data_IF_026637760455
#
_entry.id   IF_026637760455
#
_cell.length_a   1.000
_cell.length_b   1.000
_cell.length_c   1.000
_cell.angle_alpha   90.00
_cell.angle_beta   90.00
_cell.angle_gamma   90.00
#
_symmetry.space_group_name_H-M   'P 1'
#
loop_
_entity.id
_entity.type
_entity.pdbx_description
1 polymer ?
#
# COMPACT_ATOMS: atom_id res chain seq x y z
N UNK A 1 -3.42 -12.40 65.93
CA UNK A 1 -2.26 -12.24 64.55
C UNK A 1 -3.15 -12.69 63.50
N UNK A 2 -3.93 -12.03 62.87
CA UNK A 2 -4.77 -12.62 61.29
C UNK A 2 -5.39 -11.30 60.75
N UNK A 3 -4.59 -9.91 60.67
CA UNK A 3 -4.95 -8.47 60.62
C UNK A 3 -4.29 -8.37 59.21
N UNK A 4 -2.87 -8.92 59.39
CA UNK A 4 -2.06 -8.41 57.97
C UNK A 4 -1.68 -9.10 56.68
N UNK A 5 -2.61 -10.31 56.95
CA UNK A 5 -2.78 -11.28 55.17
C UNK A 5 -3.57 -10.34 54.41
N UNK A 6 -4.64 -9.47 54.41
CA UNK A 6 -5.81 -8.75 53.93
C UNK A 6 -5.51 -7.91 53.01
N UNK A 7 -4.63 -6.53 53.70
CA UNK A 7 -3.57 -5.57 53.10
C UNK A 7 -2.84 -5.91 52.16
N UNK A 8 -1.82 -6.78 52.36
CA UNK A 8 -1.24 -6.95 51.17
C UNK A 8 -1.43 -7.59 49.87
N UNK A 9 -2.73 -8.18 49.85
CA UNK A 9 -3.35 -8.71 48.83
C UNK A 9 -4.23 -7.71 48.03
N UNK A 10 -4.67 -6.87 48.80
CA UNK A 10 -5.64 -5.89 47.91
C UNK A 10 -4.58 -4.50 47.27
N UNK A 11 -3.19 -4.31 48.21
CA UNK A 11 -2.11 -3.58 47.72
C UNK A 11 -1.39 -4.31 46.38
N UNK A 12 -1.36 -5.38 46.46
CA UNK A 12 -0.61 -5.94 45.07
C UNK A 12 -1.71 -6.11 44.16
N UNK A 13 -3.14 -6.33 44.20
CA UNK A 13 -4.22 -6.39 43.38
C UNK A 13 -4.32 -4.78 42.94
N UNK A 14 -4.43 -3.69 43.82
CA UNK A 14 -4.41 -2.57 43.40
C UNK A 14 -3.03 -2.01 42.49
N UNK A 15 -1.72 -2.01 43.34
CA UNK A 15 -1.27 -1.68 42.58
C UNK A 15 -0.60 -2.59 41.15
N UNK A 16 -0.91 -3.94 40.70
CA UNK A 16 -0.84 -4.56 39.24
C UNK A 16 -2.57 -4.10 38.62
N UNK A 17 -3.67 -3.72 39.24
CA UNK A 17 -4.26 -2.72 38.29
C UNK A 17 -4.09 -1.24 38.02
N UNK A 18 -3.47 -0.79 39.08
CA UNK A 18 -2.72 0.41 38.56
C UNK A 18 -1.85 1.04 37.20
N UNK A 19 -0.93 -0.76 37.59
CA UNK A 19 0.42 -0.68 36.84
C UNK A 19 -0.01 -0.98 35.13
N UNK A 20 -1.28 -2.29 35.02
CA UNK A 20 -1.56 -2.10 34.12
C UNK A 20 -2.34 -0.91 33.34
N UNK A 21 -3.28 0.26 34.15
CA UNK A 21 -3.89 1.03 33.47
C UNK A 21 -2.68 2.34 33.20
N UNK A 22 -1.93 2.44 33.66
CA UNK A 22 -0.51 2.72 33.20
C UNK A 22 -0.03 3.08 32.00
N UNK A 23 0.11 1.29 32.17
CA UNK A 23 0.80 0.67 31.02
C UNK A 23 -0.22 0.86 29.51
N UNK A 24 -1.49 0.76 29.93
CA UNK A 24 -2.90 0.87 28.97
C UNK A 24 -2.79 2.23 28.08
N UNK A 25 -2.24 3.16 29.00
CA UNK A 25 -2.77 4.85 28.96
C UNK A 25 -1.94 4.86 28.09
N UNK A 26 -0.35 4.86 28.42
CA UNK A 26 0.88 4.97 28.12
C UNK A 26 1.29 4.44 26.37
N UNK A 27 0.71 3.32 26.32
CA UNK A 27 0.33 2.69 25.07
C UNK A 27 -0.63 3.32 24.13
N UNK A 28 -1.47 3.61 24.31
CA UNK A 28 -2.63 4.52 23.63
C UNK A 28 -1.81 5.92 23.25
N UNK A 29 -1.13 6.53 24.18
CA UNK A 29 -0.64 7.89 23.72
C UNK A 29 0.42 7.60 22.66
N UNK A 30 0.99 6.48 22.69
CA UNK A 30 2.50 6.24 21.81
C UNK A 30 1.96 5.60 20.44
N UNK A 31 0.50 5.13 20.46
CA UNK A 31 0.10 4.46 19.07
C UNK A 31 -0.72 6.21 18.48
N UNK A 32 -1.35 6.93 19.04
CA UNK A 32 -1.30 8.03 18.16
C UNK A 32 -0.29 9.52 18.08
N UNK A 33 1.08 9.29 19.04
CA UNK A 33 1.91 9.77 18.10
C UNK A 33 2.19 9.28 16.62
N UNK A 34 2.03 7.35 17.14
CA UNK A 34 2.48 6.95 15.49
C UNK A 34 1.86 5.94 15.15
N UNK A 35 1.10 6.61 14.24
CA UNK A 35 -0.34 5.66 13.78
C UNK A 35 -0.02 3.69 13.88
N UNK A 36 1.19 3.72 13.20
CA UNK A 36 1.04 1.97 12.80
C UNK A 36 1.19 1.26 13.82
N UNK A 37 1.41 1.91 14.95
CA UNK A 37 1.64 1.16 16.09
C UNK A 37 0.31 0.36 16.72
N UNK A 38 -0.54 0.90 16.00
CA UNK A 38 -1.74 0.39 16.12
C UNK A 38 -2.03 -1.28 15.56
N UNK A 39 -1.37 -1.22 14.59
CA UNK A 39 -1.23 -2.68 13.80
C UNK A 39 0.04 -3.99 14.07
N UNK A 40 0.73 -3.09 15.63
CA UNK A 40 2.11 -3.95 16.26
C UNK A 40 1.19 -4.82 17.31
N UNK A 41 1.46 -6.03 17.09
CA UNK A 41 1.24 -6.43 18.72
C UNK A 41 1.64 -5.83 19.88
N UNK A 42 0.97 -5.64 21.20
CA UNK A 42 1.13 -5.06 21.99
C UNK A 42 2.80 -5.07 22.61
N UNK A 43 2.56 -6.59 22.93
CA UNK A 43 4.63 -7.09 22.96
C UNK A 43 5.46 -6.84 21.93
N UNK A 44 5.36 -7.05 21.13
CA UNK A 44 6.27 -6.30 19.79
C UNK A 44 6.45 -4.21 20.54
N UNK A 45 5.34 -3.88 20.35
CA UNK A 45 4.75 -2.32 20.93
C UNK A 45 5.50 -2.21 21.92
N UNK A 46 5.42 -3.12 22.96
CA UNK A 46 6.49 -2.98 24.48
C UNK A 46 7.85 -3.01 24.31
N UNK A 47 8.12 -3.85 23.53
CA UNK A 47 9.94 -4.55 23.12
C UNK A 47 10.79 -3.30 22.42
N UNK A 48 9.44 -2.24 21.31
CA UNK A 48 9.98 -1.32 20.39
C UNK A 48 9.95 -0.31 21.94
N UNK A 49 9.36 0.01 22.26
CA UNK A 49 9.19 1.38 23.48
C UNK A 49 10.78 0.73 24.70
N UNK A 50 10.82 0.15 24.90
CA UNK A 50 11.59 -0.36 26.10
C UNK A 50 13.33 -0.09 25.24
N UNK A 51 13.59 -0.19 24.13
CA UNK A 51 14.43 -0.17 23.03
C UNK A 51 14.87 0.87 22.48
N UNK A 52 13.96 1.87 22.34
CA UNK A 52 13.63 2.98 21.49
C UNK A 52 15.01 3.61 21.33
N UNK A 53 15.86 3.78 22.18
CA UNK A 53 17.45 4.53 22.64
C UNK A 53 17.65 3.23 21.45
N UNK A 54 18.18 2.26 21.10
CA UNK A 54 18.68 0.92 20.15
C UNK A 54 18.09 1.38 19.05
N UNK A 55 18.68 1.89 18.22
CA UNK A 55 17.94 1.84 16.33
C UNK A 55 17.92 0.59 16.03
N UNK A 56 19.07 0.14 16.06
CA UNK A 56 19.33 -1.34 15.42
C UNK A 56 18.53 -2.07 16.05
N UNK A 57 18.66 -2.18 17.54
CA UNK A 57 17.13 -3.38 18.28
C UNK A 57 16.25 -3.19 17.66
N UNK A 58 15.52 -1.63 17.56
CA UNK A 58 14.19 -1.03 16.88
C UNK A 58 14.13 -1.55 15.31
N UNK A 59 15.39 -1.70 14.71
CA UNK A 59 15.35 -2.48 12.99
C UNK A 59 14.56 -3.71 12.84
N UNK A 60 14.63 -4.49 14.04
CA UNK A 60 13.60 -5.67 13.95
C UNK A 60 12.14 -5.80 13.61
N UNK A 61 11.88 -4.86 14.14
CA UNK A 61 10.42 -4.42 13.94
C UNK A 61 9.82 -3.69 12.72
N UNK A 62 10.85 -3.16 12.16
CA UNK A 62 10.75 -2.54 10.73
C UNK A 62 9.64 -2.93 10.03
N UNK A 63 9.99 -4.29 9.83
CA UNK A 63 8.55 -5.27 8.85
C UNK A 63 7.41 -5.44 9.34
N UNK A 64 7.38 -5.11 10.68
CA UNK A 64 5.33 -5.24 11.60
C UNK A 64 4.96 -3.89 11.55
N UNK A 65 5.96 -2.73 11.33
CA UNK A 65 5.40 -1.27 11.22
C UNK A 65 5.03 -1.16 9.72
N UNK A 66 5.87 -1.37 8.74
CA UNK A 66 5.83 -1.01 6.74
C UNK A 66 6.59 -2.30 6.40
N UNK A 67 4.95 -2.61 5.09
CA UNK A 67 4.90 -3.47 4.60
C UNK A 67 5.92 -4.23 3.72
N UNK A 68 6.89 -3.26 3.15
CA UNK A 68 8.11 -3.39 2.27
C UNK A 68 9.26 -3.02 3.06
N UNK A 69 9.47 -2.97 4.31
CA UNK A 69 10.85 -2.31 4.74
C UNK A 69 11.21 -3.53 5.95
N UNK A 70 12.77 -4.42 6.16
CA UNK A 70 12.81 -5.72 6.28
C UNK A 70 13.67 -4.95 7.73
N UNK A 71 14.88 -3.95 7.12
CA UNK A 71 15.63 -3.32 8.17
C UNK A 71 16.51 -2.06 7.06
N UNK A 72 17.42 -1.38 7.95
CA UNK A 72 17.84 0.02 7.57
C UNK A 72 19.53 -0.43 7.36
N UNK A 73 20.82 0.26 6.36
CA UNK A 73 22.05 -0.05 6.27
C UNK A 73 22.36 1.04 7.63
N UNK A 74 22.90 0.61 8.55
CA UNK A 74 23.67 1.51 9.34
C UNK A 74 25.37 1.63 9.37
N UNK A 75 25.71 0.84 7.92
CA UNK A 75 27.42 0.86 7.86
C UNK A 75 28.07 2.22 8.01
N UNK A 76 27.57 3.30 7.73
CA UNK A 76 28.06 4.64 7.89
C UNK A 76 28.06 4.77 9.55
N UNK A 77 27.54 4.73 10.33
CA UNK A 77 27.71 4.93 11.72
C UNK A 77 27.29 3.06 12.67
N UNK A 78 28.47 2.33 12.93
CA UNK A 78 28.33 0.85 13.56
C UNK A 78 28.46 1.14 15.01
N UNK A 79 28.44 2.78 15.83
CA UNK A 79 28.75 2.62 16.84
C UNK A 79 27.53 3.10 17.56
N UNK A 80 26.51 3.91 16.96
CA UNK A 80 25.23 4.78 17.85
C UNK A 80 24.55 3.70 16.59
N UNK A 81 24.25 3.50 15.33
CA UNK A 81 23.56 3.01 14.61
C UNK A 81 22.30 4.38 14.55
N UNK A 82 22.93 5.45 14.51
CA UNK A 82 21.89 6.38 14.16
C UNK A 82 21.83 7.69 12.87
N UNK A 83 22.67 6.69 11.80
CA UNK A 83 22.63 7.48 10.71
C UNK A 83 22.66 6.16 9.57
N UNK A 84 21.41 6.04 9.11
CA UNK A 84 21.13 4.98 7.73
C UNK A 84 21.20 5.34 6.51
N UNK A 85 21.76 4.95 5.70
CA UNK A 85 22.23 5.03 4.36
C UNK A 85 21.57 4.22 2.99
N UNK A 86 20.64 3.41 3.57
CA UNK A 86 19.36 2.88 2.55
C UNK A 86 18.49 2.26 4.03
N UNK A 87 17.75 1.29 2.70
CA UNK A 87 17.00 0.55 3.44
C UNK A 87 16.55 -1.02 2.53
N UNK A 88 16.68 -1.86 3.11
CA UNK A 88 16.68 -3.22 2.63
C UNK A 88 14.83 -4.04 2.71
N UNK A 89 14.91 -4.28 1.79
CA UNK A 89 13.49 -5.20 1.57
C UNK A 89 13.15 -6.38 2.64
N UNK A 90 11.71 -7.19 2.56
CA UNK A 90 11.97 -8.08 3.18
C UNK A 90 12.44 -9.27 2.13
N UNK A 91 12.41 -9.03 0.45
CA UNK A 91 12.72 -10.01 -0.07
C UNK A 91 14.73 -9.63 0.03
N UNK A 92 15.23 -8.73 0.50
CA UNK A 92 16.35 -8.20 0.48
C UNK A 92 17.00 -7.55 -1.35
N UNK A 93 16.15 -7.12 -1.57
CA UNK A 93 16.32 -5.90 -2.50
C UNK A 93 16.60 -4.37 -1.81
N UNK A 94 18.24 -4.23 -1.55
CA UNK A 94 18.60 -3.01 -1.27
C UNK A 94 17.79 -1.75 -2.04
N UNK A 95 17.68 -0.52 -1.30
CA UNK A 95 17.65 0.35 -1.88
C UNK A 95 18.12 2.00 -1.32
N UNK A 96 19.83 2.34 -2.10
CA UNK A 96 20.85 3.27 -1.37
C UNK A 96 19.27 4.98 -1.12
N UNK A 97 19.41 5.94 0.39
CA UNK A 97 19.46 7.22 0.24
C UNK A 97 20.19 7.67 -0.47
N UNK A 98 19.92 8.86 -1.29
CA UNK A 98 20.49 10.21 -1.79
C UNK A 98 20.89 10.97 -0.85
N UNK A 99 20.30 10.81 0.45
CA UNK A 99 20.74 11.80 1.50
C UNK A 99 20.09 10.62 2.45
N UNK A 100 21.81 11.05 3.57
CA UNK A 100 21.34 9.04 5.19
C UNK A 100 20.57 10.29 6.08
N UNK A 101 19.68 9.13 6.51
CA UNK A 101 18.32 9.30 7.37
C UNK A 101 18.96 9.44 8.74
N UNK A 102 19.14 10.38 9.25
CA UNK A 102 19.50 10.14 10.94
C UNK A 102 18.29 10.18 11.70
N UNK A 103 18.63 9.52 12.65
CA UNK A 103 17.60 9.07 13.80
C UNK A 103 17.67 9.61 14.81
N UNK A 104 16.82 10.58 14.99
CA UNK A 104 16.67 11.63 16.29
C UNK A 104 15.41 11.25 17.38
N UNK A 105 15.95 11.80 18.76
CA UNK A 105 14.49 12.37 19.37
C UNK A 105 13.88 10.22 19.77
N UNK A 106 12.65 10.49 20.55
CA UNK A 106 11.65 9.22 20.60
C UNK A 106 11.51 8.61 18.99
N UNK A 107 11.42 6.94 19.42
CA UNK A 107 10.88 5.99 18.74
C UNK A 107 9.98 6.42 17.95
N UNK A 108 8.81 6.55 18.29
CA UNK A 108 7.44 7.09 17.53
C UNK A 108 7.82 8.44 16.69
N UNK A 109 8.75 9.49 17.11
CA UNK A 109 9.08 10.68 16.30
C UNK A 109 9.62 10.37 14.90
N UNK A 110 11.23 9.28 15.02
CA UNK A 110 11.97 9.11 14.33
C UNK A 110 11.31 8.03 13.20
N UNK A 111 10.19 6.85 14.16
CA UNK A 111 9.80 6.51 12.46
C UNK A 111 8.78 7.31 11.97
N UNK A 112 7.65 8.07 12.42
CA UNK A 112 7.15 9.06 11.72
C UNK A 112 7.90 9.56 10.86
N UNK A 113 9.16 10.49 11.02
CA UNK A 113 10.38 11.06 10.45
C UNK A 113 10.82 10.17 9.27
N UNK A 114 11.15 9.06 9.50
CA UNK A 114 11.60 7.50 8.44
C UNK A 114 10.23 7.67 7.51
N UNK A 115 9.46 7.42 7.83
CA UNK A 115 8.40 7.27 7.10
C UNK A 115 8.04 8.18 5.66
N UNK A 116 8.29 9.51 6.15
CA UNK A 116 8.37 10.95 5.51
C UNK A 116 9.79 10.53 4.46
N UNK A 117 10.95 10.09 5.25
CA UNK A 117 12.13 10.49 4.31
C UNK A 117 12.00 9.23 3.21
N UNK A 118 11.62 7.86 3.90
CA UNK A 118 11.78 7.29 2.54
C UNK A 118 10.68 7.25 1.49
N UNK A 119 9.57 7.88 1.76
CA UNK A 119 8.27 8.36 0.48
C UNK A 119 9.07 9.22 -0.46
N UNK A 120 10.07 10.25 0.10
CA UNK A 120 10.91 11.42 -1.08
C UNK A 120 11.87 10.72 -1.10
N UNK A 121 12.58 9.70 -0.57
CA UNK A 121 13.43 8.81 -1.60
C UNK A 121 13.23 8.18 -2.36
N UNK A 122 12.18 7.49 -2.24
CA UNK A 122 10.68 6.65 -3.78
C UNK A 122 10.65 7.74 -4.16
N UNK A 123 9.93 8.93 -4.09
CA UNK A 123 9.69 10.14 -5.16
C UNK A 123 11.13 10.34 -6.04
N UNK A 124 12.13 10.89 -5.54
CA UNK A 124 13.42 11.48 -6.04
C UNK A 124 13.97 10.27 -6.95
N UNK A 125 13.70 8.67 -6.48
CA UNK A 125 14.53 7.79 -7.30
C UNK A 125 13.88 7.61 -8.52
N UNK A 126 12.23 7.86 -8.31
CA UNK A 126 11.40 7.41 -9.76
C UNK A 126 11.70 8.62 -10.52
N UNK A 127 12.14 9.95 -9.97
CA UNK A 127 11.82 10.92 -11.23
C UNK A 127 13.25 10.87 -11.73
N UNK A 128 14.62 10.43 -11.28
CA UNK A 128 15.44 10.06 -12.31
C UNK A 128 15.44 8.92 -13.24
N UNK A 129 14.59 8.08 -12.33
CA UNK A 129 14.17 6.87 -13.52
C UNK A 129 13.34 7.00 -14.48
N UNK A 130 12.48 7.83 -14.30
CA UNK A 130 11.24 8.31 -15.75
C UNK A 130 12.00 9.16 -16.52
N UNK A 131 13.16 9.84 -16.00
CA UNK A 131 14.15 10.68 -16.54
C UNK A 131 14.91 9.91 -18.01
N UNK A 132 15.33 8.98 -17.21
CA UNK A 132 16.49 7.98 -17.59
C UNK A 132 15.32 6.59 -18.74
N UNK A 133 14.22 6.64 -18.11
CA UNK A 133 13.58 5.47 -18.46
C UNK A 133 13.25 5.96 -20.82
N UNK A 134 13.38 7.44 -20.53
CA UNK A 134 13.09 7.81 -22.30
C UNK A 134 14.15 7.62 -22.95
N UNK A 135 15.30 6.98 -22.17
CA UNK A 135 16.62 6.74 -23.74
C UNK A 135 16.90 5.19 -23.78
N UNK A 136 15.71 4.44 -23.27
CA UNK A 136 15.99 3.15 -23.27
C UNK A 136 16.37 2.71 -25.36
N UNK A 137 15.68 3.51 -25.82
CA UNK A 137 15.90 3.46 -27.22
C UNK A 137 17.60 3.45 -27.93
N UNK A 138 18.45 4.51 -27.15
CA UNK A 138 19.30 5.34 -27.52
C UNK A 138 20.58 5.18 -26.80
N UNK A 139 20.69 5.14 -25.42
CA UNK A 139 21.43 4.36 -24.36
C UNK A 139 21.85 3.63 -23.82
N UNK A 140 20.89 2.87 -22.83
CA UNK A 140 20.53 1.77 -21.91
C UNK A 140 19.33 0.95 -22.28
N UNK A 141 19.16 -0.12 -22.93
CA UNK A 141 18.24 -0.51 -22.99
C UNK A 141 17.60 -1.59 -21.51
N UNK A 142 16.05 -1.25 -22.05
CA UNK A 142 15.19 -1.54 -20.85
C UNK A 142 15.78 -2.80 -20.04
N UNK A 143 16.39 -4.02 -20.71
CA UNK A 143 16.68 -5.18 -19.90
C UNK A 143 17.82 -5.08 -19.23
N UNK A 144 18.85 -3.55 -19.37
CA UNK A 144 19.74 -3.43 -19.00
C UNK A 144 19.67 -2.35 -17.56
N UNK A 145 18.78 -1.43 -17.90
CA UNK A 145 18.53 0.09 -17.45
C UNK A 145 17.83 -0.64 -16.09
N UNK A 146 17.07 -2.36 -15.80
CA UNK A 146 16.52 -2.12 -14.76
C UNK A 146 17.00 -2.61 -13.65
N UNK A 147 18.49 -2.99 -13.98
CA UNK A 147 19.33 -3.36 -12.95
C UNK A 147 19.68 -1.88 -12.17
N UNK A 148 19.58 -0.64 -12.09
CA UNK A 148 20.08 0.29 -11.49
C UNK A 148 19.19 0.83 -10.73
N UNK A 149 17.66 0.81 -10.22
CA UNK A 149 16.68 0.80 -9.75
C UNK A 149 16.18 -0.41 -9.04
N UNK A 150 15.42 0.18 -7.54
CA UNK A 150 14.45 -1.07 -7.12
C UNK A 150 13.45 -1.83 -8.16
N UNK A 151 13.43 -2.43 -7.71
CA UNK A 151 11.99 -3.61 -8.68
C UNK A 151 10.18 -2.34 -8.74
N UNK A 152 10.21 -1.74 -7.45
CA UNK A 152 9.11 -1.00 -7.54
C UNK A 152 8.97 0.25 -8.34
N UNK A 153 10.60 0.33 -8.53
CA UNK A 153 10.93 1.91 -9.24
C UNK A 153 10.85 1.75 -10.78
N UNK A 154 11.46 0.27 -11.19
CA UNK A 154 11.22 -0.32 -12.44
C UNK A 154 9.69 -0.47 -12.27
N UNK A 155 8.97 -0.85 -12.06
CA UNK A 155 7.75 -1.60 -12.56
C UNK A 155 6.88 0.01 -12.47
N UNK A 156 7.15 1.26 -12.24
CA UNK A 156 6.22 2.30 -11.88
C UNK A 156 6.68 3.23 -13.25
N UNK A 157 8.03 3.36 -13.58
CA UNK A 157 8.76 3.64 -14.58
C UNK A 157 8.18 2.97 -15.95
N UNK A 158 8.33 1.97 -15.61
CA UNK A 158 7.66 1.16 -16.93
C UNK A 158 6.26 1.47 -17.24
N UNK A 159 5.48 1.51 -16.08
CA UNK A 159 4.21 1.88 -16.63
C UNK A 159 3.42 2.98 -16.92
N UNK A 160 4.39 4.00 -16.70
CA UNK A 160 4.44 5.36 -17.14
C UNK A 160 4.94 5.71 -18.37
N UNK A 161 6.29 5.31 -18.93
CA UNK A 161 6.49 4.90 -19.83
C UNK A 161 5.42 4.74 -21.15
N UNK A 162 4.60 2.97 -20.53
CA UNK A 162 3.55 2.75 -21.47
C UNK A 162 2.18 3.65 -21.50
N UNK A 163 1.86 4.66 -20.35
CA UNK A 163 0.92 5.48 -20.43
C UNK A 163 1.02 6.06 -21.96
N UNK A 164 2.50 6.87 -21.45
CA UNK A 164 2.63 7.82 -22.26
C UNK A 164 2.77 7.95 -23.89
N UNK A 165 3.38 6.69 -24.08
CA UNK A 165 3.37 5.53 -25.58
C UNK A 165 2.50 5.21 -26.14
N UNK A 166 0.95 4.72 -25.57
CA UNK A 166 -0.23 4.42 -25.89
C UNK A 166 -0.99 5.65 -25.89
N UNK A 167 -0.98 7.07 -25.45
CA UNK A 167 -1.15 7.93 -25.50
C UNK A 167 -1.09 8.60 -26.59
N UNK A 168 0.35 8.41 -27.12
CA UNK A 168 0.82 9.11 -28.29
C UNK A 168 0.59 8.45 -29.58
N UNK A 169 -0.04 6.79 -29.24
CA UNK A 169 -0.44 5.83 -30.37
C UNK A 169 -1.57 6.89 -30.65
N UNK A 170 -2.56 7.19 -29.68
CA UNK A 170 -3.67 7.67 -29.83
C UNK A 170 -3.66 9.28 -30.46
N UNK A 171 -2.67 9.84 -30.07
CA UNK A 171 -3.14 10.88 -30.91
C UNK A 171 -2.80 10.75 -32.05
N UNK A 172 -1.41 9.83 -32.89
CA UNK A 172 -0.81 9.66 -34.38
C UNK A 172 -2.49 8.89 -35.04
N UNK A 173 -2.94 7.99 -34.39
CA UNK A 173 -4.23 7.78 -35.16
C UNK A 173 -4.92 8.90 -35.31
N UNK A 174 -5.31 9.79 -34.16
CA UNK A 174 -6.36 11.06 -34.77
C UNK A 174 -5.49 11.67 -35.72
N UNK A 175 -4.12 11.85 -35.86
CA UNK A 175 -3.51 12.19 -37.09
C UNK A 175 -3.30 11.61 -38.57
N UNK A 176 -3.90 10.02 -38.32
CA UNK A 176 -3.98 9.53 -40.12
C UNK A 176 -2.97 8.84 -39.80
N UNK A 177 -2.33 8.21 -38.88
CA UNK A 177 -1.73 6.74 -38.54
C UNK A 177 -2.04 5.65 -38.58
N UNK A 178 -2.99 4.52 -39.27
CA UNK A 178 -3.54 3.84 -39.13
C UNK A 178 -3.12 2.67 -38.47
N UNK A 179 -1.60 3.05 -38.37
CA UNK A 179 -0.52 1.51 -38.02
C UNK A 179 0.05 1.65 -36.84
N UNK A 180 -0.06 3.01 -35.67
CA UNK A 180 0.74 3.60 -35.04
C UNK A 180 0.22 2.64 -33.59
N UNK A 181 -0.93 1.98 -33.24
CA UNK A 181 -0.97 1.29 -32.24
C UNK A 181 -0.08 -0.25 -32.73
N UNK A 182 -0.24 -0.69 -34.39
CA UNK A 182 0.46 -1.91 -34.18
C UNK A 182 2.16 -2.07 -34.76
N UNK A 183 2.77 -1.04 -35.07
CA UNK A 183 4.00 -0.56 -34.93
C UNK A 183 4.46 -0.30 -33.34
N UNK A 184 3.73 0.28 -32.42
CA UNK A 184 3.97 0.27 -31.05
C UNK A 184 4.12 -1.08 -30.31
N UNK A 185 3.06 -2.16 -30.95
CA UNK A 185 2.69 -3.53 -30.24
C UNK A 185 4.08 -4.17 -30.60
N UNK A 186 4.48 -3.96 -31.44
CA UNK A 186 5.64 -4.26 -32.44
C UNK A 186 6.87 -4.37 -31.37
N UNK A 187 7.08 -2.96 -31.41
CA UNK A 187 8.43 -2.67 -29.90
C UNK A 187 8.26 -2.97 -29.05
N UNK A 188 7.11 -2.87 -28.37
CA UNK A 188 6.50 -3.43 -26.89
C UNK A 188 6.94 -5.29 -26.81
N UNK A 189 6.20 -5.76 -28.01
CA UNK A 189 6.63 -7.70 -28.14
C UNK A 189 8.09 -8.05 -27.88
N UNK A 190 8.79 -6.73 -28.42
CA UNK A 190 10.68 -6.97 -28.30
C UNK A 190 10.86 -6.93 -27.22
N UNK A 191 10.61 -5.61 -26.45
CA UNK A 191 11.32 -5.75 -25.02
C UNK A 191 10.72 -6.80 -24.11
N UNK A 192 9.27 -7.18 -24.37
CA UNK A 192 8.87 -8.29 -23.38
C UNK A 192 10.12 -9.44 -23.88
N UNK A 193 10.66 -9.44 -24.97
CA UNK A 193 11.36 -11.12 -25.81
C UNK A 193 12.73 -10.87 -24.78
N UNK A 194 13.27 -9.59 -24.55
CA UNK A 194 14.57 -9.39 -24.66
C UNK A 194 14.29 -9.47 -22.80
N UNK A 195 13.38 -9.26 -22.31
CA UNK A 195 13.21 -9.47 -20.81
C UNK A 195 12.98 -11.03 -20.58
N UNK A 196 12.33 -11.68 -21.27
CA UNK A 196 12.15 -13.46 -21.45
C UNK A 196 13.70 -13.96 -21.42
N UNK A 197 14.67 -13.67 -22.24
CA UNK A 197 15.83 -13.96 -22.84
C UNK A 197 17.07 -13.92 -21.37
N UNK A 198 16.41 -12.26 -20.77
CA UNK A 198 17.22 -12.48 -19.42
C UNK A 198 16.96 -13.52 -17.86
N UNK A 199 15.75 -13.92 -18.04
CA UNK A 199 15.26 -14.54 -17.22
C UNK A 199 15.42 -16.18 -17.17
N UNK A 200 16.02 -16.34 -18.53
CA UNK A 200 16.66 -17.88 -19.06
C UNK A 200 18.51 -17.41 -18.80
N UNK A 201 19.10 -16.74 -18.40
CA UNK A 201 20.62 -16.46 -17.87
C UNK A 201 20.41 -16.95 -15.99
N UNK A 202 21.79 -17.07 -15.17
CA UNK A 202 21.91 -16.70 -14.17
C UNK A 202 21.72 -15.48 -13.77
N UNK A 203 20.80 -15.48 -12.82
CA UNK A 203 20.75 -14.10 -12.69
C UNK A 203 20.16 -14.11 -10.90
N UNK A 204 20.73 -13.37 -10.16
CA UNK A 204 20.31 -13.42 -8.85
C UNK A 204 18.61 -13.29 -8.20
N UNK A 205 18.41 -14.10 -7.60
CA UNK A 205 17.01 -14.01 -6.79
C UNK A 205 15.97 -13.53 -6.86
N UNK A 206 16.35 -11.77 -6.26
CA UNK A 206 16.07 -10.74 -6.62
C UNK A 206 15.86 -10.42 -7.88
N UNK A 207 16.67 -10.20 -8.71
CA UNK A 207 16.70 -9.53 -10.22
C UNK A 207 16.13 -10.60 -10.58
N UNK A 208 15.93 -11.70 -10.82
CA UNK A 208 14.91 -12.78 -11.02
C UNK A 208 13.54 -12.65 -10.75
N UNK A 209 13.08 -12.21 -9.54
CA UNK A 209 11.54 -12.08 -9.26
C UNK A 209 11.24 -10.83 -9.69
N UNK A 210 12.17 -9.68 -9.75
CA UNK A 210 11.89 -8.08 -10.03
C UNK A 210 11.75 -8.48 -12.10
N UNK A 211 12.16 -9.26 -12.96
CA UNK A 211 12.37 -9.51 -14.03
C UNK A 211 10.72 -9.73 -14.83
N UNK A 212 10.30 -11.18 -13.86
CA UNK A 212 9.57 -12.05 -13.86
C UNK A 212 8.25 -11.16 -13.49
N UNK A 213 8.44 -10.10 -12.23
CA UNK A 213 7.21 -9.20 -12.03
C UNK A 213 6.88 -8.48 -12.92
N UNK A 214 7.89 -7.63 -13.97
CA UNK A 214 8.11 -6.95 -15.17
C UNK A 214 6.92 -6.90 -16.24
N UNK A 215 7.36 -8.50 -16.75
CA UNK A 215 7.03 -9.63 -17.22
C UNK A 215 5.59 -9.68 -17.24
N UNK A 216 4.67 -9.92 -16.05
CA UNK A 216 3.90 -10.29 -15.95
C UNK A 216 2.86 -9.15 -15.75
N UNK A 217 3.27 -8.18 -15.70
CA UNK A 217 2.54 -6.68 -16.01
C UNK A 217 2.51 -6.52 -17.38
N UNK A 218 3.65 -6.51 -17.90
CA UNK A 218 3.67 -6.20 -19.43
C UNK A 218 3.09 -6.86 -20.20
N UNK A 219 2.98 -8.41 -19.84
CA UNK A 219 1.82 -9.27 -20.55
C UNK A 219 0.73 -9.16 -20.49
N UNK A 220 0.22 -8.25 -19.64
CA UNK A 220 -1.32 -8.03 -19.53
C UNK A 220 -1.47 -6.55 -20.57
N UNK A 221 -0.54 -5.56 -20.17
CA UNK A 221 -0.37 -4.28 -21.11
C UNK A 221 -0.50 -4.45 -22.73
N UNK A 222 0.38 -5.46 -22.68
CA UNK A 222 0.07 -5.80 -24.07
C UNK A 222 -0.78 -6.30 -24.49
N UNK A 223 -1.93 -7.59 -24.40
CA UNK A 223 -2.68 -7.76 -24.19
C UNK A 223 -3.79 -6.93 -24.47
N UNK A 224 -3.98 -5.72 -23.53
CA UNK A 224 -4.99 -4.38 -23.68
C UNK A 224 -4.79 -3.87 -24.81
N UNK A 225 -3.09 -3.58 -25.52
CA UNK A 225 -2.71 -2.61 -26.60
C UNK A 225 -3.63 -3.90 -27.85
N UNK A 226 -3.30 -5.30 -27.85
CA UNK A 226 -4.10 -5.96 -28.58
C UNK A 226 -5.33 -5.86 -28.82
N UNK A 227 -6.19 -6.04 -27.84
CA UNK A 227 -7.32 -5.50 -27.55
C UNK A 227 -8.11 -4.25 -28.15
N UNK A 228 -7.03 -2.77 -28.71
CA UNK A 228 -7.45 -2.16 -29.05
C UNK A 228 -7.20 -2.29 -30.70
N UNK A 229 -6.27 -2.70 -30.62
CA UNK A 229 -6.29 -3.19 -32.30
C UNK A 229 -7.45 -4.12 -32.75
N UNK A 230 -7.64 -4.86 -32.48
CA UNK A 230 -8.33 -6.15 -32.58
C UNK A 230 -10.06 -5.51 -32.35
N UNK A 231 -10.74 -4.40 -31.75
CA UNK A 231 -11.62 -3.41 -31.61
C UNK A 231 -11.46 -2.29 -32.12
N UNK A 232 -10.70 -1.75 -33.05
CA UNK A 232 -10.06 -0.72 -34.04
C UNK A 232 -10.75 0.63 -32.79
N UNK A 233 -9.81 0.41 -31.45
CA UNK A 233 -10.09 1.95 -30.88
C UNK A 233 -9.10 2.36 -30.87
N UNK A 234 -10.14 3.97 -31.73
CA UNK A 234 -9.02 5.31 -31.83
C UNK A 234 -9.29 6.40 -31.17
N UNK A 235 -9.63 5.92 -29.85
CA UNK A 235 -9.90 7.57 -29.21
C UNK A 235 -9.37 7.05 -27.97
N UNK A 236 -8.55 8.23 -27.03
CA UNK A 236 -8.27 8.46 -25.75
C UNK A 236 -9.23 8.84 -24.81
N UNK A 237 -10.55 8.91 -25.17
CA UNK A 237 -12.04 9.34 -25.11
C UNK A 237 -12.44 7.65 -24.15
N UNK A 238 -12.22 6.55 -24.94
CA UNK A 238 -12.58 5.43 -25.36
C UNK A 238 -12.92 4.88 -23.73
N UNK A 239 -13.89 3.92 -23.46
CA UNK A 239 -14.08 3.24 -22.28
C UNK A 239 -13.04 2.41 -21.85
N UNK A 240 -12.54 1.40 -23.03
CA UNK A 240 -11.47 0.68 -22.94
C UNK A 240 -10.06 0.96 -22.51
N UNK A 241 -9.96 2.33 -22.62
CA UNK A 241 -8.80 2.80 -22.19
C UNK A 241 -9.06 3.66 -21.00
N UNK A 242 -10.04 4.54 -20.96
CA UNK A 242 -10.36 4.77 -19.28
C UNK A 242 -10.23 3.90 -18.52
N UNK A 243 -10.89 2.76 -18.64
CA UNK A 243 -10.70 1.64 -17.74
C UNK A 243 -9.52 1.26 -17.31
N UNK A 244 -8.51 0.92 -17.67
CA UNK A 244 -7.04 0.57 -17.32
C UNK A 244 -6.38 1.87 -16.54
N UNK A 245 -5.50 0.69 -15.63
CA UNK A 245 -4.85 1.58 -14.92
C UNK A 245 -3.64 2.18 -15.32
N UNK A 246 -3.70 3.93 -15.42
CA UNK A 246 -2.90 4.52 -16.06
C UNK A 246 -1.87 5.95 -14.85
N UNK A 247 -1.56 5.77 -15.74
CA UNK A 247 0.30 6.19 -14.41
C UNK A 247 0.87 7.83 -15.57
N UNK A 248 0.75 8.77 -14.86
CA UNK A 248 1.27 9.94 -15.79
C UNK A 248 2.24 10.91 -14.84
N UNK A 249 3.81 11.08 -15.29
CA UNK A 249 4.30 11.99 -14.63
C UNK A 249 3.95 13.41 -14.73
N UNK A 250 3.00 14.08 -13.87
CA UNK A 250 2.49 15.26 -14.15
C UNK A 250 2.70 16.14 -13.16
N UNK A 251 2.88 17.59 -13.65
CA UNK A 251 2.66 19.00 -12.20
C UNK A 251 1.46 19.13 -11.89
N UNK A 252 0.58 18.86 -10.75
CA UNK A 252 -0.51 19.40 -10.55
C UNK A 252 -0.49 20.99 -10.62
N UNK A 253 -2.12 21.72 -10.46
CA UNK A 253 -2.00 22.97 -10.35
C UNK A 253 -1.44 22.98 -8.66
N UNK A 254 -0.40 24.21 -8.86
CA UNK A 254 -0.22 24.66 -7.40
C UNK A 254 1.46 24.13 -7.04
N UNK A 255 1.57 22.78 -7.50
CA UNK A 255 2.70 22.25 -7.00
C UNK A 255 3.84 22.72 -7.53
N UNK A 256 5.10 22.82 -7.15
CA UNK A 256 6.46 23.11 -7.91
C UNK A 256 7.32 22.19 -8.59
N UNK A 257 6.68 21.05 -8.00
CA UNK A 257 7.35 19.25 -8.60
C UNK A 257 6.41 18.83 -8.73
N UNK A 258 6.56 17.85 -10.34
CA UNK A 258 5.70 17.01 -10.83
C UNK A 258 5.79 15.68 -10.03
N UNK A 259 4.78 14.83 -10.11
CA UNK A 259 4.83 14.08 -9.35
C UNK A 259 3.84 12.82 -9.74
N UNK A 260 3.78 11.49 -9.99
CA UNK A 260 2.85 10.41 -10.57
C UNK A 260 1.42 10.19 -10.18
N UNK A 261 0.96 10.91 -11.02
CA UNK A 261 -0.75 10.42 -11.04
C UNK A 261 -1.09 9.56 -11.81
N UNK A 262 -2.11 8.87 -10.98
CA UNK A 262 -2.81 7.34 -11.29
C UNK A 262 -4.47 7.80 -11.68
N UNK A 263 -4.74 7.13 -12.46
CA UNK A 263 -5.98 7.40 -13.21
C UNK A 263 -6.63 5.66 -13.76
N UNK A 264 -7.92 5.85 -13.30
CA UNK A 264 -9.06 4.61 -13.52
C UNK A 264 -10.05 4.94 -13.71
N UNK A 265 -10.77 5.41 -14.78
CA UNK A 265 -11.94 5.69 -14.74
C UNK A 265 -11.85 6.71 -14.65
N UNK A 266 -12.77 7.35 -14.16
CA UNK A 266 -13.02 9.08 -13.17
C UNK A 266 -11.93 9.26 -12.10
N UNK A 267 -11.58 8.00 -11.35
CA UNK A 267 -11.15 8.18 -10.00
C UNK A 267 -9.31 8.37 -10.28
N UNK A 268 -8.99 9.65 -9.64
CA UNK A 268 -7.49 10.34 -9.83
C UNK A 268 -6.83 10.33 -8.35
N UNK A 269 -5.82 9.63 -8.32
CA UNK A 269 -5.03 9.48 -7.21
C UNK A 269 -4.01 10.06 -7.47
N UNK A 270 -2.55 10.46 -6.52
CA UNK A 270 -1.12 10.75 -6.43
C UNK A 270 -0.77 8.78 -6.30
N UNK A 271 0.54 8.81 -6.65
CA UNK A 271 1.04 7.58 -6.23
C UNK A 271 1.77 7.94 -4.91
N UNK A 272 1.61 7.09 -3.58
CA UNK A 272 2.13 7.54 -2.41
C UNK A 272 3.11 6.89 -2.06
N UNK A 273 3.93 6.72 -2.87
CA UNK A 273 5.90 6.25 -2.57
C UNK A 273 6.11 5.52 -1.40
N UNK A 274 5.10 5.23 -1.03
CA UNK A 274 5.44 4.08 -0.02
C UNK A 274 6.30 2.69 -0.48
N UNK A 275 7.18 2.42 0.15
CA UNK A 275 8.18 1.14 -0.02
C UNK A 275 7.50 -0.45 0.17
N UNK A 276 7.09 -1.09 -0.87
CA UNK A 276 6.53 -2.38 -0.75
C UNK A 276 7.25 -3.40 -1.10
N UNK A 277 8.37 -3.16 -1.32
CA UNK A 277 9.70 -4.02 -1.87
C UNK A 277 9.19 -4.60 -2.80
N UNK A 278 10.54 -5.95 -3.23
CA UNK A 278 10.37 -6.49 -4.43
C UNK A 278 9.53 -7.66 -4.16
N UNK A 279 8.13 -7.22 -4.04
CA UNK A 279 6.82 -7.87 -3.96
C UNK A 279 6.24 -8.87 -5.12
N UNK A 280 6.25 -9.70 -5.73
CA UNK A 280 5.43 -9.71 -7.01
C UNK A 280 4.10 -8.99 -7.28
N UNK A 281 3.82 -9.28 -8.71
CA UNK A 281 2.52 -8.95 -8.92
C UNK A 281 1.48 -9.78 -9.18
N UNK A 282 0.04 -9.79 -8.93
CA UNK A 282 -0.64 -10.69 -9.57
C UNK A 282 -0.81 -10.90 -10.82
N UNK A 283 -1.23 -11.92 -11.30
CA UNK A 283 -1.82 -12.02 -12.88
C UNK A 283 -2.86 -11.42 -12.79
N UNK A 284 -2.57 -10.51 -14.17
CA UNK A 284 -3.98 -9.21 -14.36
C UNK A 284 -5.17 -10.19 -15.30
N UNK A 285 -6.15 -10.22 -14.66
CA UNK A 285 -7.24 -11.04 -15.65
C UNK A 285 -8.47 -9.70 -16.04
N UNK A 286 -9.36 -10.61 -17.18
CA UNK A 286 -10.22 -9.60 -16.71
C UNK A 286 -11.67 -9.52 -15.77
N UNK A 287 -11.07 -10.08 -14.78
CA UNK A 287 -12.32 -10.43 -13.26
C UNK A 287 -11.12 -9.38 -12.62
N UNK A 288 -10.05 -9.23 -12.42
CA UNK A 288 -8.79 -8.52 -11.97
C UNK A 288 -9.37 -7.02 -12.18
N UNK A 289 -9.35 -6.99 -13.15
CA UNK A 289 -9.35 -5.50 -14.14
C UNK A 289 -11.25 -5.22 -13.67
N UNK A 290 -12.04 -5.56 -13.46
CA UNK A 290 -13.58 -5.35 -12.89
C UNK A 290 -13.60 -5.01 -11.47
N UNK A 291 -12.60 -5.73 -10.83
CA UNK A 291 -12.38 -5.37 -9.61
C UNK A 291 -11.70 -4.02 -9.15
N UNK A 292 -10.77 -3.75 -10.24
CA UNK A 292 -10.02 -2.29 -9.64
C UNK A 292 -10.67 -1.14 -10.27
N UNK A 293 -11.82 -1.58 -10.64
CA UNK A 293 -12.71 -0.50 -11.72
C UNK A 293 -13.40 -0.76 -10.30
N UNK A 294 -13.96 -1.73 -10.03
CA UNK A 294 -15.20 -1.48 -8.45
C UNK A 294 -14.71 -0.98 -7.50
N UNK A 295 -13.30 -1.04 -7.12
CA UNK A 295 -12.57 -0.82 -5.85
C UNK A 295 -12.34 1.08 -6.00
N UNK A 296 -11.70 1.29 -7.22
CA UNK A 296 -11.62 2.49 -7.50
C UNK A 296 -12.67 3.54 -7.54
N UNK A 297 -13.85 2.65 -8.35
CA UNK A 297 -14.94 3.71 -8.15
C UNK A 297 -15.69 4.17 -6.90
N UNK A 298 -16.12 2.83 -5.77
CA UNK A 298 -15.94 2.72 -4.71
C UNK A 298 -14.99 3.92 -3.91
N UNK A 299 -13.79 4.18 -3.75
CA UNK A 299 -13.20 5.04 -3.64
C UNK A 299 -13.32 6.19 -3.95
N UNK A 300 -13.84 6.77 -5.31
CA UNK A 300 -14.07 7.73 -5.58
C UNK A 300 -15.65 8.37 -5.08
N UNK A 301 -16.33 7.20 -4.24
CA UNK A 301 -17.76 7.83 -3.94
C UNK A 301 -17.38 7.97 -2.15
N UNK A 302 -16.41 7.69 -2.10
CA UNK A 302 -16.01 7.62 -0.44
C UNK A 302 -17.00 6.45 0.52
N UNK A 303 -16.64 5.42 -0.20
CA UNK A 303 -17.24 3.74 0.11
C UNK A 303 -16.22 2.75 0.68
N UNK A 304 -16.06 2.03 1.59
CA UNK A 304 -15.40 0.96 1.25
C UNK A 304 -15.61 0.13 0.15
N UNK A 305 -15.09 -0.96 -0.35
CA UNK A 305 -15.20 -1.81 -1.35
C UNK A 305 -15.16 -3.36 -0.89
N UNK A 306 -16.41 -4.31 -1.50
CA UNK A 306 -16.67 -6.06 -0.44
C UNK A 306 -16.25 -6.81 -1.70
N UNK A 307 -15.18 -7.22 -2.50
CA UNK A 307 -15.14 -8.36 -2.85
C UNK A 307 -15.48 -9.43 -2.06
N UNK A 308 -16.35 -10.40 -3.55
CA UNK A 308 -16.81 -11.33 -2.94
C UNK A 308 -16.88 -12.21 -3.48
N UNK A 309 -16.90 -13.71 -2.66
CA UNK A 309 -16.68 -14.72 -4.08
C UNK A 309 -16.26 -16.40 -3.16
N UNK A 310 -16.18 -17.28 -3.80
CA UNK A 310 -15.56 -18.26 -3.05
C UNK A 310 -14.17 -18.53 -2.78
N UNK A 311 -13.58 -18.99 -1.68
CA UNK A 311 -12.31 -19.24 -0.90
C UNK A 311 -11.73 -19.55 -2.12
N UNK A 312 -10.15 -19.17 -2.33
CA UNK A 312 -9.17 -19.08 -2.88
C UNK A 312 -8.93 -18.40 -3.81
N UNK A 313 -10.03 -17.35 -4.39
CA UNK A 313 -10.07 -16.88 -5.44
C UNK A 313 -9.64 -15.34 -5.48
N UNK A 314 -8.68 -15.22 -4.89
CA UNK A 314 -7.56 -14.27 -4.96
C UNK A 314 -8.36 -12.53 -4.25
N UNK A 315 -9.62 -12.84 -3.54
CA UNK A 315 -10.10 -11.60 -2.85
C UNK A 315 -8.98 -10.60 -2.30
N UNK A 316 -8.09 -11.19 -1.47
CA UNK A 316 -7.50 -10.66 -0.39
C UNK A 316 -6.10 -9.70 -1.22
N UNK A 317 -5.77 -11.04 -1.89
CA UNK A 317 -4.67 -10.24 -3.18
C UNK A 317 -5.00 -9.58 -4.29
N UNK A 318 -6.25 -9.77 -4.77
CA UNK A 318 -6.58 -8.33 -5.69
C UNK A 318 -6.41 -7.17 -4.48
N UNK A 319 -6.72 -7.05 -3.24
CA UNK A 319 -7.28 -5.64 -2.78
C UNK A 319 -5.45 -5.12 -2.36
N UNK A 320 -4.39 -6.24 -1.90
CA UNK A 320 -3.07 -6.01 -2.05
C UNK A 320 -2.41 -5.54 -3.16
N UNK A 321 -2.69 -5.99 -4.35
CA UNK A 321 -1.57 -5.95 -5.81
C UNK A 321 -2.50 -4.14 -6.01
N UNK A 322 -3.59 -3.77 -5.82
CA UNK A 322 -4.16 -2.62 -6.04
C UNK A 322 -3.50 -1.26 -5.11
N UNK A 323 -3.41 -1.90 -3.77
CA UNK A 323 -2.84 -0.91 -3.00
C UNK A 323 -1.08 -0.93 -3.68
N UNK A 324 -0.72 -1.93 -3.31
CA UNK A 324 0.89 -2.10 -4.26
C UNK A 324 1.17 -1.17 -5.45
N UNK A 325 0.00 -1.28 -6.29
CA UNK A 325 -0.27 -0.07 -7.50
C UNK A 325 -0.08 1.35 -7.62
N UNK A 326 -1.05 1.31 -5.86
CA UNK A 326 -0.62 3.00 -5.86
C UNK A 326 0.40 3.78 -4.63
N UNK A 327 0.95 2.58 -4.26
CA UNK A 327 2.12 2.55 -3.67
C UNK A 327 2.08 2.75 -2.12
N UNK A 328 0.83 2.20 -1.95
CA UNK A 328 0.25 3.06 -0.27
C UNK A 328 0.21 1.16 0.57
N UNK A 329 0.89 1.15 1.82
CA UNK A 329 0.50 0.65 2.48
C UNK A 329 -0.86 -0.75 2.95
N UNK A 330 -1.11 -1.76 2.97
CA UNK A 330 -2.66 -2.16 3.14
C UNK A 330 -2.25 -3.34 4.33
N UNK A 331 -3.09 -3.43 5.49
CA UNK A 331 -3.30 -4.40 6.33
C UNK A 331 -3.86 -5.35 6.24
N UNK A 332 -3.64 -6.63 6.48
CA UNK A 332 -4.73 -7.62 6.50
C UNK A 332 -5.18 -8.05 7.62
N UNK A 333 -6.39 -8.17 7.82
CA UNK A 333 -6.89 -8.39 9.52
C UNK A 333 -7.66 -9.76 8.90
N UNK A 334 -7.54 -11.04 9.47
CA UNK A 334 -8.12 -12.19 9.46
C UNK A 334 -9.21 -12.19 10.58
N UNK A 335 -10.43 -11.98 10.16
CA UNK A 335 -11.61 -11.97 11.14
C UNK A 335 -12.09 -13.02 11.73
N UNK A 336 -12.70 -13.10 12.75
CA UNK A 336 -13.31 -14.30 13.67
C UNK A 336 -14.30 -13.99 14.72
N UNK A 337 -15.13 -14.77 14.54
CA UNK A 337 -16.15 -14.63 16.04
C UNK A 337 -15.76 -14.17 17.14
N UNK A 338 -14.24 -14.05 17.96
CA UNK A 338 -13.77 -13.14 18.65
C UNK A 338 -13.88 -12.19 18.47
N UNK A 339 -13.85 -11.08 17.66
CA UNK A 339 -13.41 -9.69 17.33
C UNK A 339 -13.90 -8.88 17.79
N UNK A 340 -13.82 -8.00 18.93
CA UNK A 340 -14.98 -7.31 19.44
C UNK A 340 -14.71 -6.04 18.74
N UNK A 341 -15.83 -5.32 19.33
CA UNK A 341 -16.11 -3.44 18.75
C UNK A 341 -14.87 -2.82 18.92
N UNK A 342 -14.35 -2.96 20.34
CA UNK A 342 -13.33 -2.06 20.82
C UNK A 342 -11.87 -2.29 19.36
N UNK A 343 -11.36 -3.40 19.64
CA UNK A 343 -10.57 -3.92 18.59
C UNK A 343 -10.89 -3.47 17.78
N UNK A 344 -11.53 -3.28 16.86
CA UNK A 344 -12.38 -3.03 15.35
C UNK A 344 -11.67 -1.71 15.67
N UNK A 345 -12.42 -0.52 16.63
CA UNK A 345 -11.67 0.78 16.23
C UNK A 345 -10.50 1.12 16.82
N UNK A 346 -10.07 0.30 17.66
CA UNK A 346 -8.37 0.47 17.36
C UNK A 346 -7.48 0.61 15.52
N UNK A 347 -8.10 -0.42 15.25
CA UNK A 347 -7.25 -1.20 14.25
C UNK A 347 -8.22 0.06 13.15
N UNK A 348 -9.31 0.92 13.28
CA UNK A 348 -10.05 1.89 12.65
C UNK A 348 -9.33 3.05 12.99
N UNK A 349 -8.77 2.90 13.95
CA UNK A 349 -8.10 4.49 14.23
C UNK A 349 -6.64 4.51 14.12
N UNK A 350 -6.28 3.57 13.60
CA UNK A 350 -4.91 3.02 13.09
C UNK A 350 -4.87 3.56 11.82
N UNK A 351 -6.37 3.29 10.77
CA UNK A 351 -6.16 3.37 9.07
C UNK A 351 -6.56 4.85 8.99
N UNK A 352 -7.61 4.97 9.80
CA UNK A 352 -7.69 6.67 9.82
C UNK A 352 -6.55 7.84 9.78
N UNK A 353 -5.85 7.26 10.70
CA UNK A 353 -4.55 8.18 11.16
C UNK A 353 -3.70 8.21 10.29
N UNK A 354 -2.89 7.04 9.98
CA UNK A 354 -1.89 6.46 8.97
C UNK A 354 -2.01 7.37 7.54
N UNK A 355 -3.29 6.86 6.89
CA UNK A 355 -4.07 6.81 5.71
C UNK A 355 -3.79 5.55 4.99
N UNK A 356 -3.75 4.41 5.61
CA UNK A 356 -3.25 2.98 4.95
C UNK A 356 -4.21 2.62 4.93
N UNK A 357 -4.27 1.55 3.89
CA UNK A 357 -5.98 0.53 3.63
C UNK A 357 -5.91 -0.39 5.02
N UNK A 358 -7.17 -0.88 5.13
CA UNK A 358 -7.38 -2.45 5.57
C UNK A 358 -8.35 -3.48 4.78
N UNK A 359 -7.29 -4.37 5.31
CA UNK A 359 -8.25 -5.47 4.42
C UNK A 359 -8.94 -6.10 4.90
N UNK A 360 -9.90 -6.31 5.57
CA UNK A 360 -10.76 -7.55 6.67
C UNK A 360 -11.03 -8.65 5.96
N UNK A 361 -9.89 -9.61 6.00
CA UNK A 361 -10.36 -10.88 5.63
C UNK A 361 -11.50 -11.65 5.97
N UNK A 362 -12.51 -12.73 5.15
CA UNK A 362 -13.25 -13.18 6.08
C UNK A 362 -14.43 -12.31 6.71
N UNK A 363 -14.91 -11.43 6.35
CA UNK A 363 -15.52 -10.45 7.40
C UNK A 363 -16.74 -11.20 8.32
N UNK A 364 -17.29 -11.53 7.05
CA UNK A 364 -18.31 -12.13 7.59
C UNK A 364 -18.80 -13.23 8.30
N UNK A 365 -17.41 -13.38 9.41
CA UNK A 365 -17.31 -14.29 10.52
C UNK A 365 -17.41 -13.47 11.82
N UNK A 366 -17.42 -12.78 11.57
CA UNK A 366 -17.46 -11.42 12.90
C UNK A 366 -19.29 -12.12 13.17
N UNK A 367 -19.48 -11.61 14.91
CA UNK A 367 -20.59 -11.35 14.83
C UNK A 367 -21.82 -10.78 14.86
N UNK A 368 -22.80 -10.86 14.35
CA UNK A 368 -23.79 -9.74 14.01
C UNK A 368 -24.08 -8.21 14.95
N UNK A 369 -23.97 -8.64 16.64
CA UNK A 369 -23.89 -7.61 17.69
C UNK A 369 -22.92 -6.91 17.00
N UNK A 370 -21.60 -7.28 17.27
CA UNK A 370 -20.25 -6.32 17.04
C UNK A 370 -20.83 -5.56 15.05
N UNK A 371 -21.04 -6.52 14.30
CA UNK A 371 -21.18 -5.65 12.88
C UNK A 371 -22.35 -4.65 13.00
N UNK A 372 -23.32 -4.41 13.96
CA UNK A 372 -24.35 -3.25 14.29
C UNK A 372 -23.00 -2.14 14.40
N UNK A 373 -22.41 -2.32 15.49
CA UNK A 373 -21.51 -1.45 16.06
C UNK A 373 -20.50 -0.74 15.03
N UNK A 374 -20.03 -2.28 14.44
CA UNK A 374 -18.56 -1.45 13.55
C UNK A 374 -19.59 -0.67 12.28
N UNK A 375 -20.29 -1.01 11.53
CA UNK A 375 -21.39 0.07 10.52
C UNK A 375 -21.00 1.34 11.34
N UNK A 376 -21.68 1.87 12.66
CA UNK A 376 -21.54 3.43 12.89
C UNK A 376 -19.85 3.70 13.21
N UNK A 377 -19.08 2.91 13.56
CA UNK A 377 -17.62 3.12 13.33
C UNK A 377 -17.04 3.32 12.01
N UNK A 378 -17.49 2.74 11.16
CA UNK A 378 -16.93 2.62 9.31
C UNK A 378 -17.59 4.24 8.98
N UNK A 379 -18.68 4.21 9.37
CA UNK A 379 -19.89 5.42 8.72
C UNK A 379 -18.81 6.82 9.25
N UNK A 380 -18.62 6.98 10.63
CA UNK A 380 -18.16 7.78 10.89
C UNK A 380 -16.79 8.62 10.29
N UNK A 381 -15.91 7.60 9.99
CA UNK A 381 -14.83 7.57 9.59
C UNK A 381 -15.24 8.21 7.33
N UNK A 382 -16.10 7.44 7.07
CA UNK A 382 -16.58 8.08 5.16
C UNK A 382 -17.16 9.31 5.77
N UNK A 383 -18.06 9.44 6.51
CA UNK A 383 -18.45 11.34 6.76
C UNK A 383 -17.58 12.48 7.32
N UNK A 384 -16.55 11.62 7.79
CA UNK A 384 -15.31 12.75 7.81
C UNK A 384 -14.49 12.87 7.12
N UNK A 385 -14.02 12.01 6.02
CA UNK A 385 -13.43 11.98 4.62
C UNK A 385 -14.54 12.66 3.23
N UNK A 386 -15.53 12.28 3.73
CA UNK A 386 -16.48 12.90 2.53
C UNK A 386 -16.63 14.81 2.80
N UNK A 387 -16.82 14.88 4.18
CA UNK A 387 -17.41 16.19 4.68
C UNK A 387 -15.43 17.00 4.35
N UNK A 388 -14.17 16.42 3.78
CA UNK A 388 -12.79 16.69 3.68
C UNK A 388 -12.43 17.15 5.44
N UNK A 389 -12.66 16.84 6.51
CA UNK A 389 -12.43 16.87 7.45
C UNK A 389 -10.51 16.48 7.73
N UNK A 390 -9.79 17.22 8.74
CA UNK A 390 -8.55 16.81 8.75
C UNK A 390 -8.35 16.23 10.33
N UNK A 391 -9.27 16.44 11.30
CA UNK A 391 -9.52 16.39 12.19
C UNK A 391 -11.30 15.60 13.12
N UNK A 392 -11.56 14.43 13.36
CA UNK A 392 -12.95 14.32 13.62
C UNK A 392 -12.70 13.54 15.17
N UNK A 393 -14.22 13.69 15.75
CA UNK A 393 -14.04 13.04 16.82
C UNK A 393 -14.53 11.46 16.65
N UNK A 394 -13.84 10.85 16.76
CA UNK A 394 -14.26 9.11 16.47
C UNK A 394 -14.01 8.53 18.20
N UNK A 395 -15.49 7.72 18.31
CA UNK A 395 -15.63 6.88 19.37
C UNK A 395 -15.08 8.16 20.58
N UNK A 396 -14.78 8.60 21.70
CA UNK A 396 -14.41 9.39 22.98
C UNK A 396 -13.74 10.23 22.83
N UNK A 397 -13.07 9.83 21.44
CA UNK A 397 -11.30 10.60 21.28
C UNK A 397 -11.14 11.46 19.96
N UNK A 398 -11.02 13.19 19.92
CA UNK A 398 -10.58 13.67 18.84
C UNK A 398 -9.10 13.28 18.08
N UNK A 399 -9.58 12.78 17.18
CA UNK A 399 -8.07 11.68 16.24
C UNK A 399 -8.00 12.48 14.52
N UNK A 400 -6.85 12.44 14.47
CA UNK A 400 -6.43 13.44 12.85
C UNK A 400 -7.14 12.32 11.79
N UNK A 401 -7.16 12.50 10.81
CA UNK A 401 -7.81 12.08 9.39
C UNK A 401 -6.74 12.32 8.15
N UNK A 402 -6.49 11.14 7.34
CA UNK A 402 -5.86 11.21 6.19
C UNK A 402 -6.43 10.73 5.19
N UNK A 403 -6.91 11.07 4.19
CA UNK A 403 -8.26 11.13 3.78
C UNK A 403 -7.62 9.51 2.66
N UNK A 404 -6.76 9.25 2.31
CA UNK A 404 -6.20 8.00 1.52
C UNK A 404 -6.73 7.01 2.78
N UNK A 405 -7.14 6.89 3.38
CA UNK A 405 -7.77 5.78 4.31
C UNK A 405 -8.70 5.10 3.92
N UNK A 406 -8.42 3.67 3.28
CA UNK A 406 -9.19 2.60 2.64
C UNK A 406 -9.86 1.18 3.38
N UNK A 407 -11.04 1.23 3.30
CA UNK A 407 -11.84 -0.05 3.99
C UNK A 407 -12.04 -0.66 3.16
N UNK A 408 -11.67 -2.49 3.23
CA UNK A 408 -12.05 -3.37 2.37
C UNK A 408 -12.39 -4.37 3.02
N UNK A 409 -13.45 -5.35 2.76
CA UNK A 409 -14.00 -6.60 2.98
C UNK A 409 -13.63 -7.89 2.39
N UNK A 410 -13.53 -9.20 2.66
CA UNK A 410 -13.92 -9.70 2.20
C UNK A 410 -14.70 -10.94 2.33
N UNK A 411 -15.42 -11.34 1.78
CA UNK A 411 -16.84 -12.16 2.38
C UNK A 411 -16.76 -13.37 0.90
N UNK A 412 -16.71 -14.74 1.71
CA UNK A 412 -17.63 -16.20 1.63
C UNK A 412 -18.70 -16.05 1.76
N UNK A 413 -19.55 -15.75 0.59
CA UNK A 413 -20.69 -15.88 0.81
C UNK A 413 -21.66 -17.71 0.66
N UNK A 414 -22.47 -18.34 1.60
CA UNK A 414 -22.85 -19.23 1.32
C UNK A 414 -22.07 -20.31 2.28
N UNK A 415 -20.75 -20.22 2.91
CA UNK A 415 -20.16 -20.66 3.68
C UNK A 415 -21.21 -21.25 5.26
N UNK A 416 -20.80 -22.36 5.62
CA UNK A 416 -21.04 -22.26 7.19
C UNK A 416 -20.35 -21.89 8.29
N UNK A 417 -21.15 -21.16 9.00
CA UNK A 417 -20.38 -19.87 9.91
C UNK A 417 -20.17 -18.82 9.39
N UNK A 418 -20.96 -18.23 8.59
CA UNK A 418 -21.20 -16.80 8.15
C UNK A 418 -22.43 -16.38 8.09
N UNK A 419 -22.07 -15.02 9.13
CA UNK A 419 -23.27 -13.88 9.17
C UNK A 419 -23.80 -13.45 7.73
N UNK A 420 -25.52 -12.72 7.61
CA UNK A 420 -25.26 -12.03 7.02
C UNK A 420 -25.08 -10.22 6.83
N UNK A 421 -24.20 -9.63 6.41
CA UNK A 421 -24.39 -8.53 6.22
C UNK A 421 -25.23 -7.77 6.69
N UNK A 422 -25.46 -6.92 7.85
CA UNK A 422 -26.46 -5.74 7.94
C UNK A 422 -26.53 -4.65 6.82
N UNK A 423 -28.15 -4.61 6.63
CA UNK A 423 -28.42 -3.64 5.44
C UNK A 423 -27.57 -2.35 5.93
N UNK A 424 -27.48 -1.55 7.09
CA UNK A 424 -26.95 -0.46 7.24
C UNK A 424 -25.14 -0.46 6.72
N UNK A 425 -24.57 -1.80 6.77
CA UNK A 425 -23.13 -2.03 7.11
C UNK A 425 -22.79 -2.06 5.46
N UNK A 426 -23.84 -3.19 4.73
CA UNK A 426 -23.78 -2.88 3.17
C UNK A 426 -24.16 -1.82 2.72
N UNK A 427 -24.86 -1.16 2.85
CA UNK A 427 -24.83 0.22 2.09
C UNK A 427 -23.07 1.03 2.41
N UNK A 428 -22.34 0.83 3.01
CA UNK A 428 -21.31 1.34 3.33
C UNK A 428 -20.15 0.64 2.35
N UNK A 429 -20.12 -0.10 1.55
CA UNK A 429 -18.90 -1.01 0.72
C UNK A 429 -19.78 -1.48 -0.50
#
# INVERSE_FOLDING_TARGET
MSSSGGNKNRINSSSRKNRNIISTYYLEQKKKAFARFYFVSNQALLDILANGNDPLKVSYYLGDCFDGVATLNFEKNLQTYRIASGMSSKEGEYVPFGEDYIIEGPVETYLSNFEVHMRKQMRDILEVAKGTSENWEVEKPREEWLRDYCSQVCLVASQIMWTEEVARCFEELEGGSENAMKDYKKVYDDRIDKLIRQVQQDLSKNLRTKIITLITIDVHLRDVVESFITKKITEASSFQWQSQLRFYWRQKSGDTKKDCIIKICDWTTTYMHEFVGNCGRLVITPLTDRCYITLTQALNLTMGGAPAGPAGTGKTETTKDLSRAIGLPVFVFNCSDQMNYLSMAQIFMGLAQSGAWGCFDEFNRISIEVLSVVSTQVKCILDAIKDGKKKFQFMDDEINLIHTCGMFITMNPGYAGRTELPENLKALF
#
